data_IF_141899138727
#
_entry.id   IF_141899138727
#
_cell.length_a   1.000
_cell.length_b   1.000
_cell.length_c   1.000
_cell.angle_alpha   90.00
_cell.angle_beta   90.00
_cell.angle_gamma   90.00
#
_symmetry.space_group_name_H-M   'P 1'
#
loop_
_entity.id
_entity.type
_entity.pdbx_description
1 polymer ?
#
# COMPACT_ATOMS: atom_id res chain seq x y z
N UNK A 1 2.99 -26.78 -11.28
CA UNK A 1 3.04 -26.24 -10.22
C UNK A 1 1.33 -26.38 -9.86
N UNK A 2 0.91 -26.77 -8.69
CA UNK A 2 -0.52 -26.47 -7.54
C UNK A 2 -0.43 -24.95 -7.13
N UNK A 3 -1.00 -24.00 -8.18
CA UNK A 3 -1.60 -22.79 -7.27
C UNK A 3 -2.80 -22.45 -6.84
N UNK A 4 -2.70 -21.93 -5.51
CA UNK A 4 -3.79 -21.32 -4.82
C UNK A 4 -3.83 -20.56 -5.23
N UNK A 5 -5.67 -19.81 -4.61
CA UNK A 5 -5.78 -18.56 -4.49
C UNK A 5 -5.22 -18.08 -3.21
N UNK A 6 -5.30 -16.87 -3.27
CA UNK A 6 -4.20 -15.70 -2.64
C UNK A 6 -5.01 -14.73 -2.26
N UNK A 7 -5.02 -14.32 -0.61
CA UNK A 7 -5.89 -13.48 -0.62
C UNK A 7 -4.83 -12.50 0.00
N UNK A 8 -5.58 -11.05 -0.64
CA UNK A 8 -4.94 -9.77 -0.30
C UNK A 8 -5.23 -9.14 0.24
N UNK A 9 -5.04 -8.08 1.03
CA UNK A 9 -5.47 -6.43 1.67
C UNK A 9 -5.77 -5.82 0.92
N UNK A 10 -6.56 -5.20 1.06
CA UNK A 10 -6.91 -4.09 -0.43
C UNK A 10 -5.88 -2.44 0.61
N UNK A 11 -5.59 -1.52 -0.85
CA UNK A 11 -5.25 -0.70 -0.23
C UNK A 11 -5.93 0.50 0.23
N UNK A 12 -4.92 1.53 1.19
CA UNK A 12 -6.13 2.73 2.01
C UNK A 12 -4.84 3.78 1.93
N UNK A 13 -6.18 4.90 1.34
CA UNK A 13 -4.95 6.20 1.42
C UNK A 13 -5.23 6.97 2.68
N UNK A 14 -5.89 6.33 4.21
CA UNK A 14 -6.22 6.82 5.58
C UNK A 14 -4.88 6.86 5.53
N UNK A 15 -3.59 6.30 5.82
CA UNK A 15 -2.00 6.70 6.22
C UNK A 15 -1.57 7.72 5.59
N UNK A 16 -1.85 8.00 4.66
CA UNK A 16 -1.53 9.61 3.81
C UNK A 16 -2.28 10.40 4.67
N UNK A 17 -3.37 10.92 5.19
CA UNK A 17 -3.97 11.72 5.58
C UNK A 17 -3.63 11.80 6.55
N UNK A 18 -3.45 10.53 7.67
CA UNK A 18 -2.63 10.89 8.80
C UNK A 18 -1.38 11.97 8.85
N UNK A 19 -0.43 10.98 7.88
CA UNK A 19 0.52 11.73 7.82
C UNK A 19 0.32 13.56 7.41
N UNK A 20 -0.12 13.46 6.86
CA UNK A 20 -0.36 15.28 5.87
C UNK A 20 -0.91 16.02 7.71
N UNK A 21 -1.71 15.47 8.62
CA UNK A 21 -2.64 16.14 9.34
C UNK A 21 -1.20 16.04 10.90
N UNK A 22 -0.47 15.07 10.81
CA UNK A 22 1.03 15.10 11.56
C UNK A 22 1.98 16.32 10.91
N UNK A 23 2.29 16.05 9.68
CA UNK A 23 3.06 17.22 9.31
C UNK A 23 2.25 18.47 9.30
N UNK A 24 1.40 18.94 9.35
CA UNK A 24 0.66 20.20 9.11
C UNK A 24 0.62 20.57 11.07
N UNK A 25 0.02 19.79 11.51
CA UNK A 25 0.01 19.92 13.18
C UNK A 25 1.36 19.70 14.10
N UNK A 26 2.33 19.46 12.95
CA UNK A 26 3.76 19.26 14.28
C UNK A 26 4.25 20.84 13.44
N UNK A 27 4.24 21.44 12.43
CA UNK A 27 4.52 22.30 11.74
C UNK A 27 3.71 23.50 13.05
N UNK A 28 2.35 23.93 13.05
CA UNK A 28 2.01 24.67 13.84
C UNK A 28 2.41 24.59 15.07
N UNK A 29 2.71 23.52 15.69
CA UNK A 29 3.26 22.95 17.26
C UNK A 29 4.66 23.95 17.40
N UNK A 30 5.78 24.31 16.15
CA UNK A 30 6.93 24.54 16.19
C UNK A 30 6.65 26.79 16.45
N UNK A 31 5.53 26.97 15.84
CA UNK A 31 5.05 28.51 15.90
C UNK A 31 4.46 28.53 17.00
N UNK A 32 4.15 27.58 17.97
CA UNK A 32 3.27 28.03 19.24
C UNK A 32 1.83 28.44 18.77
N UNK A 33 1.45 28.03 17.95
CA UNK A 33 0.25 27.93 16.90
C UNK A 33 -0.85 27.34 17.90
N UNK A 34 -1.31 27.29 18.84
CA UNK A 34 -1.63 25.79 19.22
C UNK A 34 -3.16 25.76 18.92
N UNK A 35 -3.90 27.12 18.68
CA UNK A 35 -5.20 26.61 18.01
C UNK A 35 -5.53 25.68 17.09
N UNK A 36 -4.60 26.07 15.38
CA UNK A 36 -4.65 25.39 14.49
C UNK A 36 -3.79 24.00 14.56
N UNK A 37 -2.88 23.88 15.49
CA UNK A 37 -2.33 22.51 15.65
C UNK A 37 -3.49 21.37 16.93
N UNK A 38 -4.28 21.96 17.46
CA UNK A 38 -5.42 21.50 17.93
C UNK A 38 -6.25 20.94 16.97
N UNK A 39 -6.79 21.37 15.83
CA UNK A 39 -7.44 21.05 15.18
C UNK A 39 -7.08 19.81 14.36
N UNK A 40 -5.32 20.21 14.16
CA UNK A 40 -4.81 18.85 13.26
C UNK A 40 -5.06 17.70 14.02
N UNK A 41 -4.67 17.47 15.08
CA UNK A 41 -4.82 16.90 16.38
C UNK A 41 -6.30 15.99 16.24
N UNK A 42 -6.97 16.47 16.00
CA UNK A 42 -8.97 16.19 15.80
C UNK A 42 -8.93 15.14 14.45
N UNK A 43 -7.80 15.99 13.52
CA UNK A 43 -8.07 15.43 12.56
C UNK A 43 -7.40 14.03 12.01
N UNK A 44 -5.87 14.19 12.56
CA UNK A 44 -6.13 12.52 13.52
C UNK A 44 -6.36 11.60 14.40
N UNK A 45 -7.49 11.49 15.31
CA UNK A 45 -7.79 11.17 15.64
C UNK A 45 -9.11 10.40 15.27
N UNK A 46 -9.69 11.91 14.18
CA UNK A 46 -10.97 11.74 13.21
C UNK A 46 -10.72 10.81 12.28
N UNK A 47 -9.56 10.67 11.82
CA UNK A 47 -9.55 9.63 10.93
C UNK A 47 -8.68 8.32 11.19
N UNK A 48 -8.04 8.03 12.34
CA UNK A 48 -7.73 6.74 13.47
C UNK A 48 -9.06 6.07 13.68
N UNK A 49 -9.92 6.88 14.21
CA UNK A 49 -11.60 6.78 14.53
C UNK A 49 -12.32 5.78 12.96
N UNK A 50 -12.02 6.76 12.06
CA UNK A 50 -12.91 6.53 10.60
C UNK A 50 -12.15 5.13 10.57
N UNK A 51 -10.73 4.84 10.36
CA UNK A 51 -10.47 3.54 10.05
C UNK A 51 -10.90 2.53 11.10
N UNK A 52 -10.83 2.47 11.86
CA UNK A 52 -11.10 1.56 13.15
C UNK A 52 -12.43 0.82 12.96
N UNK A 53 -13.81 1.68 11.82
CA UNK A 53 -14.91 1.65 11.34
C UNK A 53 -14.76 0.77 10.11
N UNK A 54 -13.92 1.58 9.61
CA UNK A 54 -14.05 0.20 8.25
C UNK A 54 -13.51 -1.10 8.44
N UNK A 55 -14.55 -1.68 7.84
CA UNK A 55 -14.22 -3.42 7.90
C UNK A 55 -13.67 -3.64 5.97
N UNK A 56 -12.69 -3.92 5.91
CA UNK A 56 -11.86 -4.34 4.70
C UNK A 56 -11.93 -6.09 4.80
N UNK A 57 -11.67 -6.31 4.21
CA UNK A 57 -12.14 -8.06 3.70
C UNK A 57 -11.10 -8.23 3.05
N UNK A 58 -10.58 -7.65 2.00
CA UNK A 58 -9.16 -7.87 1.47
C UNK A 58 -10.09 -8.23 -0.25
N UNK A 59 -9.52 -9.13 -0.97
CA UNK A 59 -9.96 -9.57 -2.38
C UNK A 59 -8.80 -10.54 -2.28
N UNK A 60 -9.28 -11.52 -3.64
CA UNK A 60 -8.96 -12.67 -3.93
C UNK A 60 -8.12 -12.95 -5.09
N UNK A 61 -7.08 -13.04 -5.34
CA UNK A 61 -6.84 -13.61 -6.66
C UNK A 61 -6.47 -14.75 -6.84
N UNK A 62 -7.48 -15.49 -8.18
CA UNK A 62 -7.62 -16.25 -8.58
C UNK A 62 -6.30 -17.43 -8.75
N UNK A 63 -6.25 -18.62 -8.49
CA UNK A 63 -4.97 -19.51 -8.89
C UNK A 63 -4.61 -19.41 -10.39
N UNK A 64 -5.09 -19.35 -10.96
CA UNK A 64 -5.46 -19.14 -12.53
C UNK A 64 -3.98 -17.88 -12.93
N UNK A 65 -4.61 -16.86 -12.66
CA UNK A 65 -3.95 -15.26 -13.30
C UNK A 65 -2.64 -15.41 -12.28
N UNK A 66 -2.45 -16.17 -11.19
CA UNK A 66 -0.79 -16.61 -10.85
C UNK A 66 -0.31 -17.07 -11.24
N UNK A 67 -0.87 -18.42 -12.18
CA UNK A 67 -0.22 -19.20 -12.74
C UNK A 67 0.30 -18.58 -14.10
N UNK A 68 -0.34 -17.73 -14.60
CA UNK A 68 -0.27 -17.33 -15.58
C UNK A 68 0.49 -16.10 -15.49
N UNK A 69 0.54 -15.34 -14.60
CA UNK A 69 1.85 -14.33 -14.52
C UNK A 69 3.52 -15.41 -14.19
N UNK A 70 3.49 -16.07 -13.32
CA UNK A 70 4.80 -16.87 -13.14
C UNK A 70 4.89 -17.92 -14.26
N UNK A 71 4.16 -18.19 -15.57
CA UNK A 71 4.52 -18.72 -16.47
C UNK A 71 5.62 -17.86 -17.58
N UNK A 72 4.88 -16.78 -17.82
CA UNK A 72 5.47 -15.52 -18.62
C UNK A 72 6.44 -14.86 -17.84
N UNK A 73 6.04 -14.64 -16.42
CA UNK A 73 7.95 -14.70 -15.62
C UNK A 73 8.98 -15.34 -16.05
N UNK A 74 8.28 -16.83 -16.22
CA UNK A 74 9.51 -17.77 -16.49
C UNK A 74 10.08 -17.89 -18.01
N UNK A 75 9.31 -17.34 -18.75
CA UNK A 75 9.71 -17.17 -20.53
C UNK A 75 10.60 -15.86 -20.80
N UNK A 76 10.03 -15.04 -19.90
CA UNK A 76 11.26 -13.61 -19.82
C UNK A 76 12.36 -13.92 -18.93
N UNK A 77 12.55 -14.18 -18.12
CA UNK A 77 13.59 -14.71 -17.31
C UNK A 77 14.67 -15.91 -18.42
N UNK A 78 14.13 -16.86 -19.12
CA UNK A 78 14.61 -17.31 -20.23
C UNK A 78 15.13 -16.45 -21.61
N UNK A 79 14.68 -16.01 -21.68
CA UNK A 79 14.71 -14.79 -22.97
C UNK A 79 16.28 -14.00 -22.51
N UNK A 80 16.15 -13.96 -21.26
CA UNK A 80 17.14 -12.82 -20.39
C UNK A 80 18.43 -13.76 -20.81
N UNK A 81 18.65 -14.82 -20.44
CA UNK A 81 19.52 -15.84 -20.32
C UNK A 81 20.32 -15.95 -21.15
N UNK A 82 19.34 -16.09 -22.13
CA UNK A 82 19.51 -16.66 -23.84
C UNK A 82 20.40 -15.34 -24.31
N UNK A 83 19.75 -14.03 -24.45
CA UNK A 83 20.11 -13.15 -24.54
C UNK A 83 21.63 -12.88 -24.30
N UNK A 84 22.21 -12.92 -22.78
CA UNK A 84 23.43 -12.80 -21.49
C UNK A 84 24.36 -13.90 -22.57
N UNK A 85 23.56 -15.12 -22.45
CA UNK A 85 24.83 -15.97 -23.36
C UNK A 85 25.09 -15.70 -24.69
N UNK A 86 24.33 -14.80 -25.35
CA UNK A 86 24.86 -14.49 -27.06
C UNK A 86 25.68 -13.40 -26.71
N UNK A 87 25.43 -12.63 -25.97
CA UNK A 87 26.86 -11.55 -25.59
C UNK A 87 27.80 -11.81 -24.94
N UNK A 88 28.44 -12.76 -24.15
CA UNK A 88 29.31 -13.17 -23.37
C UNK A 88 30.38 -14.35 -24.55
#
# INVERSE_FOLDING_TARGET
HNYKDIHMPNNTPVGFWIGIFMTIGGFFLIFETVIPALICLFGIFGTMIYRSFQIDHGYHIPAAEVAETEARLREARIKEREAVSHES
#
